data_IF_075929136387
#
_entry.id   IF_075929136387
#
_cell.length_a   1.000
_cell.length_b   1.000
_cell.length_c   1.000
_cell.angle_alpha   90.00
_cell.angle_beta   90.00
_cell.angle_gamma   90.00
#
_symmetry.space_group_name_H-M   'P 1'
#
loop_
_entity.id
_entity.type
_entity.pdbx_description
1 polymer ?
#
# COMPACT_ATOMS: atom_id res chain seq x y z
N UNK A 1 -16.15 -10.00 20.48
CA UNK A 1 -16.75 -10.89 18.94
C UNK A 1 -15.41 -10.91 17.76
N UNK A 2 -14.85 -11.77 17.85
CA UNK A 2 -13.84 -12.53 17.03
C UNK A 2 -14.54 -12.44 15.21
N UNK A 3 -13.79 -11.71 14.56
CA UNK A 3 -14.03 -11.54 13.18
C UNK A 3 -12.75 -12.39 12.84
N UNK A 4 -13.36 -13.35 11.60
CA UNK A 4 -11.88 -14.35 11.24
C UNK A 4 -11.51 -13.45 10.23
N UNK A 5 -10.59 -12.94 10.53
CA UNK A 5 -9.53 -12.64 9.96
C UNK A 5 -9.06 -13.74 8.47
N UNK A 6 -9.81 -13.94 7.75
CA UNK A 6 -9.43 -14.69 6.73
C UNK A 6 -7.89 -14.43 5.74
N UNK A 7 -6.76 -14.71 6.67
CA UNK A 7 -5.22 -14.67 6.14
C UNK A 7 -5.27 -15.32 4.76
N UNK A 8 -5.48 -14.51 3.52
CA UNK A 8 -5.11 -14.67 2.18
C UNK A 8 -3.83 -14.16 2.08
N UNK A 9 -2.70 -15.25 2.11
CA UNK A 9 -1.72 -15.41 1.78
C UNK A 9 -1.14 -15.52 0.27
N UNK A 10 -1.26 -14.58 -0.88
CA UNK A 10 -0.86 -14.53 -2.18
C UNK A 10 0.30 -13.38 -2.19
N UNK A 11 1.30 -14.13 -2.87
CA UNK A 11 2.52 -13.21 -3.51
C UNK A 11 1.33 -12.42 -4.83
N UNK A 12 2.19 -11.09 -4.46
CA UNK A 12 1.64 -10.36 -5.23
C UNK A 12 2.84 -9.33 -5.98
N UNK A 13 2.63 -8.70 -6.84
CA UNK A 13 3.63 -7.21 -7.19
C UNK A 13 2.67 -6.01 -6.63
N UNK A 14 3.45 -5.08 -5.93
CA UNK A 14 2.49 -3.78 -5.93
C UNK A 14 3.72 -2.77 -6.88
N UNK A 15 2.48 -1.82 -7.33
CA UNK A 15 3.72 -0.48 -8.19
C UNK A 15 2.68 0.55 -7.13
N UNK A 16 3.75 1.78 -7.15
CA UNK A 16 3.13 3.27 -6.42
C UNK A 16 2.95 4.20 -7.68
N UNK A 17 2.04 4.41 -8.01
CA UNK A 17 1.86 5.30 -9.41
C UNK A 17 1.20 6.45 -8.80
N UNK A 18 1.74 7.82 -8.69
CA UNK A 18 1.36 9.24 -8.03
C UNK A 18 0.44 8.69 -6.96
N UNK A 19 -0.63 8.96 -6.66
CA UNK A 19 -1.58 8.50 -4.89
C UNK A 19 -2.12 7.36 -5.46
N UNK A 20 -1.41 6.37 -6.61
CA UNK A 20 -1.81 5.05 -6.62
C UNK A 20 -1.28 3.98 -6.26
N UNK A 21 -1.39 3.15 -5.53
CA UNK A 21 -1.34 1.76 -4.70
C UNK A 21 -1.79 0.63 -5.71
N UNK A 22 -0.84 0.28 -6.36
CA UNK A 22 -1.51 -1.03 -7.07
C UNK A 22 -1.13 -2.51 -6.93
N UNK A 23 -2.17 -3.47 -7.02
CA UNK A 23 -1.54 -4.81 -6.66
C UNK A 23 -2.22 -5.73 -7.79
N UNK A 24 -0.38 -6.65 -8.27
CA UNK A 24 -0.66 -7.34 -9.51
C UNK A 24 -0.77 -8.84 -8.84
N UNK A 25 -1.61 -9.84 -8.93
CA UNK A 25 -1.63 -11.08 -8.74
C UNK A 25 -0.31 -11.87 -9.21
N UNK A 26 -0.17 -12.68 -8.84
CA UNK A 26 1.11 -13.91 -9.44
C UNK A 26 0.17 -14.33 -10.26
N UNK A 27 0.44 -14.66 -11.90
CA UNK A 27 -0.13 -15.53 -12.92
C UNK A 27 1.26 -16.85 -12.66
N UNK A 28 0.28 -17.82 -13.34
CA UNK A 28 0.88 -19.30 -13.30
C UNK A 28 1.59 -18.98 -15.18
N UNK A 29 2.84 -19.21 -15.03
CA UNK A 29 3.61 -19.18 -16.45
C UNK A 29 4.49 -20.19 -16.77
N UNK A 30 4.33 -20.35 -18.44
CA UNK A 30 4.65 -22.17 -18.43
C UNK A 30 6.54 -21.59 -19.37
N UNK A 31 6.56 -20.48 -19.21
CA UNK A 31 8.07 -19.99 -19.93
C UNK A 31 8.91 -19.05 -19.13
N UNK A 32 10.19 -19.48 -18.68
CA UNK A 32 10.84 -18.52 -17.74
C UNK A 32 10.68 -17.24 -18.85
N UNK A 33 10.29 -16.33 -17.64
CA UNK A 33 10.34 -14.65 -17.48
C UNK A 33 11.67 -14.39 -17.46
N UNK A 34 11.64 -13.09 -18.94
CA UNK A 34 13.01 -12.10 -18.47
C UNK A 34 13.50 -11.78 -17.17
N UNK A 35 11.74 -10.60 -17.33
CA UNK A 35 11.82 -9.81 -15.68
C UNK A 35 10.88 -10.30 -15.21
N UNK A 36 11.30 -10.09 -13.94
CA UNK A 36 10.39 -10.02 -12.52
C UNK A 36 8.70 -9.72 -12.77
N UNK A 37 8.62 -8.45 -13.24
CA UNK A 37 7.44 -7.94 -13.48
C UNK A 37 6.35 -9.05 -14.15
N UNK A 38 7.20 -9.66 -15.28
CA UNK A 38 6.08 -10.77 -16.49
C UNK A 38 5.86 -11.94 -15.66
N UNK A 39 5.81 -12.75 -14.25
CA UNK A 39 5.53 -13.65 -13.85
C UNK A 39 4.03 -13.07 -13.02
N UNK A 40 3.41 -12.09 -12.83
CA UNK A 40 2.57 -11.41 -12.58
C UNK A 40 1.44 -10.71 -13.63
N UNK A 41 0.08 -10.25 -13.53
CA UNK A 41 -0.63 -10.14 -14.47
C UNK A 41 -0.75 -8.84 -14.85
N UNK A 42 -1.18 -8.95 -16.45
CA UNK A 42 -1.05 -6.91 -16.66
C UNK A 42 -1.94 -5.88 -15.75
N UNK A 43 -3.43 -6.62 -16.12
CA UNK A 43 -4.32 -5.97 -14.93
C UNK A 43 -4.21 -5.87 -13.08
N UNK A 44 -4.23 -5.22 -12.86
CA UNK A 44 -3.92 -4.59 -11.39
C UNK A 44 -5.73 -5.36 -10.70
N UNK A 45 -5.18 -6.25 -9.85
CA UNK A 45 -5.98 -7.04 -9.50
C UNK A 45 -6.36 -6.18 -8.12
N UNK A 46 -5.75 -4.96 -7.83
CA UNK A 46 -6.75 -4.31 -6.79
C UNK A 46 -6.04 -3.12 -6.38
N UNK A 47 -6.57 -1.83 -6.75
CA UNK A 47 -6.06 -0.72 -6.97
C UNK A 47 -6.59 0.30 -5.37
N UNK A 48 -5.20 0.84 -4.56
CA UNK A 48 -5.57 1.84 -3.29
C UNK A 48 -5.75 2.70 -3.93
N UNK A 49 -6.12 3.67 -4.12
CA UNK A 49 -5.82 5.67 -3.79
C UNK A 49 -6.02 6.00 -2.43
N UNK A 50 -4.73 6.71 -2.76
CA UNK A 50 -4.19 6.94 -0.99
C UNK A 50 -4.28 8.16 -0.66
N UNK A 51 -4.97 9.12 -1.28
CA UNK A 51 -4.95 10.73 -1.43
C UNK A 51 -6.87 10.77 -1.43
N UNK A 52 -7.59 9.25 -1.19
CA UNK A 52 -8.59 9.41 -0.95
C UNK A 52 -9.02 8.33 -0.45
N UNK A 53 -10.07 8.55 1.26
CA UNK A 53 -10.30 7.97 2.21
C UNK A 53 -9.01 7.65 3.21
N UNK A 54 -9.56 7.98 4.48
CA UNK A 54 -8.82 8.05 5.33
C UNK A 54 -7.61 6.86 5.79
N UNK A 55 -7.08 6.54 4.91
CA UNK A 55 -6.25 5.47 4.90
C UNK A 55 -4.99 5.63 5.65
N UNK A 56 -4.97 4.61 6.52
CA UNK A 56 -4.27 4.93 7.83
C UNK A 56 -2.79 3.86 7.15
N UNK A 57 -1.30 3.91 7.47
CA UNK A 57 -0.50 2.98 7.47
C UNK A 57 0.21 2.94 8.37
N UNK A 58 0.78 1.44 8.80
CA UNK A 58 1.36 1.33 9.59
C UNK A 58 2.22 0.34 9.00
N UNK A 59 3.61 0.62 9.90
CA UNK A 59 4.98 -0.58 9.51
C UNK A 59 4.67 -1.34 10.99
N UNK A 60 5.28 -2.41 10.68
CA UNK A 60 5.70 -4.00 11.65
C UNK A 60 7.13 -4.44 11.05
N UNK A 61 7.66 -3.73 11.44
CA UNK A 61 9.79 -4.36 11.24
C UNK A 61 10.66 -5.22 12.61
N UNK A 62 9.48 -5.32 13.63
CA UNK A 62 9.75 -6.21 15.13
C UNK A 62 9.59 -7.64 14.94
N UNK A 63 8.61 -7.56 14.07
CA UNK A 63 7.73 -8.80 13.76
C UNK A 63 8.40 -9.97 13.12
N UNK A 64 8.21 -11.23 13.67
CA UNK A 64 8.87 -12.52 12.89
C UNK A 64 8.46 -11.83 10.89
N UNK A 65 7.37 -11.45 10.63
CA UNK A 65 7.60 -11.59 9.14
C UNK A 65 7.38 -9.72 8.99
N UNK A 66 8.27 -9.29 8.60
CA UNK A 66 8.97 -7.42 8.24
C UNK A 66 7.91 -7.28 7.54
N UNK A 67 6.61 -6.06 7.69
CA UNK A 67 5.35 -6.03 7.11
C UNK A 67 4.73 -4.61 7.60
N UNK A 68 4.10 -4.45 6.24
CA UNK A 68 3.35 -3.16 6.20
C UNK A 68 2.11 -3.43 6.23
N UNK A 69 1.33 -2.37 6.84
CA UNK A 69 -0.38 -2.57 6.66
C UNK A 69 -1.45 -1.38 6.24
N UNK A 70 -2.19 -1.48 5.58
CA UNK A 70 -3.04 -0.43 5.04
C UNK A 70 -4.33 -0.24 5.36
N UNK A 71 -5.05 0.06 6.68
CA UNK A 71 -5.99 0.14 7.34
C UNK A 71 -6.89 1.63 6.23
N UNK A 72 -8.37 0.75 6.24
CA UNK A 72 -9.07 1.85 5.99
C UNK A 72 -10.07 1.90 7.12
N UNK A 73 -10.12 2.77 7.58
CA UNK A 73 -11.25 3.06 8.90
C UNK A 73 -12.85 2.99 8.58
N UNK A 74 -13.14 3.64 7.87
CA UNK A 74 -14.69 3.74 7.38
C UNK A 74 -15.12 2.44 7.47
N UNK A 75 -14.32 1.18 6.35
CA UNK A 75 -14.49 -0.40 5.96
C UNK A 75 -14.29 -1.24 6.87
N UNK A 76 -13.48 -0.73 7.55
CA UNK A 76 -12.36 -1.94 8.49
C UNK A 76 -11.60 -3.06 8.00
N UNK A 77 -11.26 -2.53 6.69
CA UNK A 77 -10.37 -3.35 5.83
C UNK A 77 -9.06 -3.22 6.07
N UNK A 78 -8.07 -4.34 6.58
CA UNK A 78 -7.02 -4.01 6.48
C UNK A 78 -6.18 -4.93 5.38
N UNK A 79 -4.86 -4.37 5.25
CA UNK A 79 -4.55 -4.85 3.99
C UNK A 79 -2.96 -5.31 4.35
N UNK A 80 -2.51 -5.95 4.60
CA UNK A 80 -1.12 -6.55 4.72
C UNK A 80 0.14 -7.20 4.12
N UNK A 81 1.10 -6.66 4.26
CA UNK A 81 1.71 -6.56 3.35
C UNK A 81 3.03 -7.49 3.50
N UNK A 82 3.59 -8.61 3.79
CA UNK A 82 4.37 -8.99 4.50
C UNK A 82 5.58 -8.87 2.92
N UNK A 83 7.03 -7.98 4.07
CA UNK A 83 8.04 -7.95 2.59
C UNK A 83 9.15 -8.98 3.08
N UNK A 84 10.39 -9.08 1.98
CA UNK A 84 11.51 -9.78 2.59
C UNK A 84 12.38 -9.42 3.23
N UNK A 85 12.34 -7.91 3.69
CA UNK A 85 13.57 -7.10 4.41
C UNK A 85 12.76 -6.13 5.30
N UNK A 86 13.52 -5.54 6.52
CA UNK A 86 12.68 -4.51 7.14
C UNK A 86 12.99 -3.40 6.23
N UNK A 87 14.38 -3.05 5.76
CA UNK A 87 14.53 -1.90 4.74
C UNK A 87 13.14 -1.57 3.69
N UNK A 88 12.45 -2.84 3.28
CA UNK A 88 11.71 -2.45 2.16
C UNK A 88 10.68 -2.53 2.86
N UNK A 89 9.87 -2.81 4.06
CA UNK A 89 8.80 -1.71 4.47
C UNK A 89 9.16 -0.55 4.63
N UNK A 90 10.21 -0.32 5.35
CA UNK A 90 10.34 1.17 5.84
C UNK A 90 11.06 2.19 4.23
N UNK A 91 11.34 1.53 3.41
CA UNK A 91 10.83 2.25 2.05
C UNK A 91 9.38 2.26 1.44
N UNK A 92 8.84 1.14 1.59
CA UNK A 92 7.18 1.41 1.22
C UNK A 92 6.53 2.10 2.36
N UNK A 93 6.77 1.86 3.37
CA UNK A 93 6.17 3.03 4.31
C UNK A 93 6.27 4.32 4.16
N UNK A 94 7.80 4.53 3.73
CA UNK A 94 8.10 6.26 4.05
C UNK A 94 7.41 7.06 2.76
N UNK A 95 7.15 5.98 1.53
CA UNK A 95 6.96 6.43 -0.02
C UNK A 95 5.58 6.80 0.24
N UNK A 96 4.66 5.54 0.50
CA UNK A 96 2.93 5.85 0.98
C UNK A 96 3.06 7.02 1.55
N UNK A 97 3.57 6.86 2.99
CA UNK A 97 3.32 8.16 4.28
C UNK A 97 3.33 9.46 3.62
N UNK A 98 4.36 9.90 2.25
CA UNK A 98 4.73 11.05 2.21
C UNK A 98 3.74 11.34 0.92
N UNK A 99 2.99 10.20 -0.05
CA UNK A 99 1.86 10.17 -0.39
C UNK A 99 0.42 11.06 0.61
N UNK A 100 0.44 10.39 0.85
CA UNK A 100 -0.70 10.84 2.16
C UNK A 100 -0.75 12.04 2.54
N UNK A 101 0.09 12.21 3.58
CA UNK A 101 0.89 13.81 3.57
C UNK A 101 0.75 14.73 2.85
N UNK A 102 1.26 14.54 1.38
CA UNK A 102 0.90 15.49 0.37
C UNK A 102 -0.57 15.74 -0.01
N UNK A 103 -1.55 14.67 0.09
CA UNK A 103 -3.08 14.68 -0.21
C UNK A 103 -3.71 15.68 0.41
N UNK A 104 -3.17 15.79 2.26
CA UNK A 104 -3.95 16.16 2.63
C UNK A 104 -4.16 17.96 2.64
N UNK A 105 -5.26 18.76 2.49
CA UNK A 105 -4.96 20.03 2.09
C UNK A 105 -4.06 20.87 3.34
N UNK A 106 -3.50 21.49 2.98
CA UNK A 106 -2.60 22.30 3.78
C UNK A 106 -3.67 23.82 3.44
N UNK A 107 -4.51 23.76 5.02
CA UNK A 107 -4.87 24.96 4.76
C UNK A 107 -3.92 26.61 4.92
N UNK A 108 -4.25 27.35 3.65
CA UNK A 108 -3.45 27.97 3.62
C UNK A 108 -3.40 28.55 4.81
N UNK A 109 -2.13 29.19 5.91
CA UNK A 109 -1.92 29.52 7.17
C UNK A 109 -2.01 30.98 6.91
N UNK A 110 -2.08 31.93 5.94
CA UNK A 110 -2.09 33.27 5.26
C UNK A 110 -3.56 33.57 4.97
N UNK A 111 -4.55 33.87 6.23
CA UNK A 111 -5.72 34.87 5.91
C UNK A 111 -4.82 36.12 5.26
N UNK A 112 -4.96 36.36 3.52
CA UNK A 112 -4.96 37.85 3.89
C UNK A 112 -6.01 38.60 3.87
N UNK A 113 -5.89 39.26 5.40
CA UNK A 113 -6.92 40.23 5.52
C UNK A 113 -6.43 41.66 4.62
N UNK A 114 -7.20 42.11 3.85
CA UNK A 114 -7.29 43.27 3.09
C UNK A 114 -7.76 44.54 4.61
N UNK A 115 -7.33 45.34 4.30
CA UNK A 115 -7.72 46.72 5.27
C UNK A 115 -8.44 47.59 4.19
#
# INVERSE_FOLDING_TARGET
MFRPQIKCNRKCYLELHSSHLLQFGRRTVSIRCKNRRDVYCEKASKTIKLDEGEWHIIRRVDDAEPSFELHHPQTGRIYRYICKSEKTVLEWYSSIRRIMQNAIPRTPSNLITFD
#
